data_IF_695081234795
#
_entry.id   IF_695081234795
#
_cell.length_a   1.000
_cell.length_b   1.000
_cell.length_c   1.000
_cell.angle_alpha   90.00
_cell.angle_beta   90.00
_cell.angle_gamma   90.00
#
_symmetry.space_group_name_H-M   'P 1'
#
loop_
_entity.id
_entity.type
_entity.pdbx_description
1 polymer ?
#
# COMPACT_ATOMS: atom_id res chain seq x y z
N UNK A 1 -28.71 44.28 -35.38
CA UNK A 1 -29.62 43.45 -34.62
C UNK A 1 -29.12 42.21 -34.37
N UNK A 2 -28.65 41.87 -32.79
CA UNK A 2 -27.84 41.08 -32.42
C UNK A 2 -28.61 39.40 -32.07
N UNK A 3 -28.49 38.20 -32.70
CA UNK A 3 -28.81 36.70 -32.01
C UNK A 3 -27.88 36.06 -31.94
N UNK A 4 -26.90 36.41 -30.80
CA UNK A 4 -26.01 34.73 -30.28
C UNK A 4 -26.71 33.63 -29.73
N UNK A 5 -27.09 32.78 -30.57
CA UNK A 5 -27.82 32.05 -29.56
C UNK A 5 -26.79 30.91 -29.06
N UNK A 6 -26.34 30.78 -27.90
CA UNK A 6 -25.83 30.69 -26.71
C UNK A 6 -26.61 28.94 -26.85
N UNK A 7 -26.12 28.03 -27.22
CA UNK A 7 -26.13 26.42 -27.27
C UNK A 7 -25.47 25.59 -26.50
N UNK A 8 -25.37 26.05 -25.06
CA UNK A 8 -25.52 24.65 -24.50
C UNK A 8 -24.61 23.53 -24.52
N UNK A 9 -23.41 23.06 -23.94
CA UNK A 9 -22.51 22.14 -24.64
C UNK A 9 -22.73 20.80 -24.03
N UNK A 10 -23.96 19.99 -23.68
CA UNK A 10 -24.25 18.88 -23.19
C UNK A 10 -25.04 18.13 -24.43
N UNK A 11 -25.02 18.62 -25.49
CA UNK A 11 -26.15 17.75 -26.56
C UNK A 11 -24.36 17.16 -27.69
N UNK A 12 -23.34 17.48 -27.39
CA UNK A 12 -22.62 16.84 -27.96
C UNK A 12 -21.65 15.50 -27.81
N UNK A 13 -22.51 15.14 -26.89
CA UNK A 13 -21.98 13.80 -26.15
C UNK A 13 -22.43 12.04 -26.86
N UNK A 14 -23.52 12.24 -27.31
CA UNK A 14 -24.03 10.98 -28.19
C UNK A 14 -23.90 10.57 -29.23
N UNK A 15 -23.43 11.51 -30.26
CA UNK A 15 -23.26 11.16 -31.47
C UNK A 15 -21.72 10.69 -32.44
N UNK A 16 -20.92 10.08 -31.56
CA UNK A 16 -20.03 10.10 -31.58
C UNK A 16 -19.08 8.83 -31.30
N UNK A 17 -19.82 7.78 -31.89
CA UNK A 17 -19.16 6.05 -31.94
C UNK A 17 -17.58 6.29 -32.17
N UNK A 18 -16.46 5.82 -31.46
CA UNK A 18 -15.01 6.06 -31.97
C UNK A 18 -14.42 5.87 -32.99
N UNK A 19 -15.21 5.60 -34.45
CA UNK A 19 -15.20 4.84 -35.22
C UNK A 19 -14.50 6.48 -36.58
N UNK A 20 -14.97 7.29 -36.12
CA UNK A 20 -14.87 8.63 -37.22
C UNK A 20 -13.84 9.70 -37.38
N UNK A 21 -12.94 9.09 -36.26
CA UNK A 21 -12.32 9.69 -35.67
C UNK A 21 -10.67 9.28 -36.73
N UNK A 22 -10.22 10.54 -37.54
CA UNK A 22 -8.51 10.28 -38.83
C UNK A 22 -7.76 9.32 -38.01
N UNK A 23 -7.19 8.62 -37.93
CA UNK A 23 -6.50 7.57 -37.56
C UNK A 23 -4.86 7.66 -36.95
N UNK A 24 -4.46 9.00 -37.42
CA UNK A 24 -3.45 10.01 -36.72
C UNK A 24 -3.93 10.23 -35.11
N UNK A 25 -5.22 10.50 -35.24
CA UNK A 25 -5.87 10.89 -33.74
C UNK A 25 -6.22 9.90 -33.25
N UNK A 26 -6.67 8.97 -33.03
CA UNK A 26 -7.17 7.48 -32.79
C UNK A 26 -6.19 7.58 -31.87
N UNK A 27 -4.75 6.96 -33.04
CA UNK A 27 -3.00 6.67 -32.26
C UNK A 27 -2.82 7.69 -31.73
N UNK A 28 -2.48 8.75 -31.66
CA UNK A 28 -2.15 10.09 -30.59
C UNK A 28 -3.19 9.25 -29.63
N UNK A 29 -4.05 8.99 -29.22
CA UNK A 29 -5.40 8.90 -28.38
C UNK A 29 -4.64 7.65 -27.41
N UNK A 30 -4.40 6.62 -28.15
CA UNK A 30 -3.95 5.52 -27.81
C UNK A 30 -3.09 5.82 -27.07
N UNK A 31 -1.84 6.12 -27.67
CA UNK A 31 -0.23 7.10 -27.37
C UNK A 31 -0.36 7.13 -25.73
N UNK A 32 -1.01 8.49 -25.94
CA UNK A 32 -1.64 8.95 -24.74
C UNK A 32 -2.15 8.68 -23.42
N UNK A 33 -3.12 7.25 -24.11
CA UNK A 33 -3.80 6.69 -22.84
C UNK A 33 -2.58 5.43 -22.17
N UNK A 34 -1.79 4.89 -23.14
CA UNK A 34 -0.71 4.25 -22.62
C UNK A 34 0.36 4.66 -21.66
N UNK A 35 0.84 6.36 -22.29
CA UNK A 35 1.94 6.78 -21.59
C UNK A 35 0.91 7.25 -20.06
N UNK A 36 -0.24 7.23 -19.95
CA UNK A 36 -0.95 7.97 -18.79
C UNK A 36 -1.00 7.11 -17.95
N UNK A 37 -1.81 5.67 -18.59
CA UNK A 37 -1.93 4.44 -17.69
C UNK A 37 -0.76 3.95 -17.19
N UNK A 38 0.40 4.36 -17.64
CA UNK A 38 2.00 3.86 -17.20
C UNK A 38 2.42 4.59 -15.81
N UNK A 39 2.16 6.06 -16.37
CA UNK A 39 2.77 7.51 -15.06
C UNK A 39 1.52 6.50 -14.15
N UNK A 40 0.29 7.01 -13.90
CA UNK A 40 -0.38 6.44 -12.90
C UNK A 40 -0.20 4.53 -12.45
N UNK A 41 -0.17 4.05 -13.00
CA UNK A 41 0.08 2.97 -11.96
C UNK A 41 2.32 2.90 -11.49
N UNK A 42 2.68 3.40 -11.95
CA UNK A 42 4.14 4.18 -11.33
C UNK A 42 3.74 4.47 -10.10
N UNK A 43 3.26 5.57 -9.86
CA UNK A 43 2.62 6.90 -9.41
C UNK A 43 2.22 6.18 -7.51
N UNK A 44 0.83 4.75 -8.24
CA UNK A 44 0.11 4.45 -7.23
C UNK A 44 1.61 3.16 -7.14
N UNK A 45 2.23 2.18 -7.79
CA UNK A 45 3.15 1.72 -6.95
C UNK A 45 4.15 2.42 -6.41
N UNK A 46 4.47 3.19 -6.46
CA UNK A 46 5.24 4.35 -5.40
C UNK A 46 5.33 4.83 -4.36
N UNK A 47 3.65 5.48 -4.31
CA UNK A 47 3.17 5.44 -2.95
C UNK A 47 3.07 4.33 -2.24
N UNK A 48 2.65 2.95 -2.75
CA UNK A 48 2.61 2.09 -1.89
C UNK A 48 3.36 1.41 -1.29
N UNK A 49 5.12 1.64 -2.18
CA UNK A 49 6.18 1.22 -1.69
C UNK A 49 6.14 2.47 -0.58
N UNK A 50 6.39 3.54 -0.46
CA UNK A 50 7.09 4.80 0.56
C UNK A 50 5.96 4.11 1.52
N UNK A 51 4.74 3.92 1.95
CA UNK A 51 3.73 3.49 2.67
C UNK A 51 4.30 2.28 3.33
N UNK A 52 4.42 1.24 2.90
CA UNK A 52 4.89 0.37 3.68
C UNK A 52 6.65 0.24 3.66
N UNK A 53 7.25 0.85 4.03
CA UNK A 53 8.69 1.64 4.38
C UNK A 53 8.53 2.12 5.41
N UNK A 54 7.64 3.55 5.86
CA UNK A 54 7.25 4.58 6.67
C UNK A 54 6.83 3.92 7.86
N UNK A 55 5.39 3.46 7.22
CA UNK A 55 4.67 3.07 8.50
C UNK A 55 5.46 2.00 9.10
N UNK A 56 6.01 0.75 8.54
CA UNK A 56 7.00 -0.49 9.32
C UNK A 56 8.40 0.30 10.29
N UNK A 57 8.62 1.28 9.66
CA UNK A 57 10.23 2.22 10.18
C UNK A 57 9.30 2.94 11.91
N UNK A 58 8.39 3.53 11.53
CA UNK A 58 7.95 4.23 12.31
C UNK A 58 7.63 3.00 13.59
N UNK A 59 6.38 2.69 13.13
CA UNK A 59 5.97 1.54 14.25
C UNK A 59 7.24 0.50 15.22
N UNK A 60 8.15 0.15 14.07
CA UNK A 60 8.99 -0.93 14.91
C UNK A 60 9.82 0.39 15.73
N UNK A 61 10.11 1.53 15.59
CA UNK A 61 10.71 2.45 16.47
C UNK A 61 10.03 2.80 17.66
N UNK A 62 8.98 3.21 17.28
CA UNK A 62 7.65 3.27 18.45
C UNK A 62 7.62 1.97 19.43
N UNK A 63 7.30 1.22 19.24
CA UNK A 63 7.35 -0.18 19.72
C UNK A 63 8.91 -0.73 20.55
N UNK A 64 9.86 -0.57 19.85
CA UNK A 64 11.13 -0.79 20.37
C UNK A 64 11.51 0.21 21.44
N UNK A 65 10.53 1.79 21.46
CA UNK A 65 11.12 2.29 22.61
C UNK A 65 9.85 2.02 23.74
N UNK A 66 8.70 1.40 23.46
CA UNK A 66 7.97 0.66 24.68
C UNK A 66 8.53 -0.12 25.52
N UNK A 67 9.24 -0.89 24.74
CA UNK A 67 9.98 -2.32 25.44
C UNK A 67 11.06 -1.82 26.03
N UNK A 68 11.70 -0.99 25.50
CA UNK A 68 13.17 -0.20 26.40
C UNK A 68 12.86 0.30 27.52
N UNK A 69 11.81 1.45 27.81
CA UNK A 69 11.33 2.19 28.72
C UNK A 69 10.61 0.80 29.89
N UNK A 70 9.59 -0.30 29.45
CA UNK A 70 9.19 -1.22 30.34
C UNK A 70 10.72 -1.90 31.28
N UNK A 71 12.03 -2.11 30.28
CA UNK A 71 12.86 -2.47 30.59
C UNK A 71 13.62 -1.91 31.74
N UNK A 72 13.91 -0.57 31.42
CA UNK A 72 14.70 0.35 31.95
C UNK A 72 14.09 0.92 33.35
N UNK A 73 12.62 0.98 33.19
CA UNK A 73 12.33 1.30 34.48
C UNK A 73 11.60 0.23 35.16
N UNK A 74 12.27 -0.15 36.69
CA UNK A 74 12.04 -1.01 37.53
C UNK A 74 10.12 -0.61 37.89
N UNK A 75 10.23 0.54 38.30
CA UNK A 75 9.01 0.64 38.55
C UNK A 75 7.33 0.66 37.73
N UNK A 76 7.96 0.26 36.05
CA UNK A 76 7.10 0.05 34.99
C UNK A 76 6.72 -1.47 35.24
N UNK A 77 7.33 -2.50 35.55
CA UNK A 77 7.45 -3.80 35.38
C UNK A 77 6.09 -4.11 36.13
N UNK A 78 5.25 -3.87 35.81
CA UNK A 78 3.71 -4.76 36.76
C UNK A 78 3.25 -5.54 35.39
N UNK A 79 2.61 -6.49 35.73
CA UNK A 79 1.82 -7.63 34.85
C UNK A 79 1.67 -6.87 33.57
N UNK A 80 0.40 -5.75 33.90
CA UNK A 80 -0.11 -5.31 32.36
C UNK A 80 1.53 -4.37 31.74
N UNK A 81 2.25 -3.77 32.18
CA UNK A 81 3.38 -3.59 31.03
C UNK A 81 3.89 -4.24 30.82
N UNK A 82 4.08 -5.73 30.89
CA UNK A 82 4.73 -6.60 30.57
C UNK A 82 3.83 -6.86 29.56
N UNK A 83 2.40 -7.04 30.00
CA UNK A 83 1.75 -7.68 28.30
C UNK A 83 2.00 -7.06 27.34
N UNK A 84 1.90 -5.25 27.67
CA UNK A 84 2.07 -3.93 27.22
C UNK A 84 3.67 -4.12 25.96
N UNK A 85 4.50 -5.00 26.49
CA UNK A 85 5.88 -5.06 25.94
C UNK A 85 5.74 -6.31 25.29
N UNK A 86 5.12 -7.25 25.64
CA UNK A 86 4.40 -8.41 24.75
C UNK A 86 3.81 -8.26 23.35
N UNK A 87 2.96 -7.54 23.50
CA UNK A 87 2.34 -7.23 22.50
C UNK A 87 2.79 -5.82 21.33
N UNK A 88 3.66 -4.87 22.13
CA UNK A 88 4.78 -4.27 21.34
C UNK A 88 5.90 -5.65 19.95
N UNK A 89 6.57 -6.70 20.78
CA UNK A 89 7.02 -7.47 20.40
C UNK A 89 6.38 -8.07 19.17
N UNK A 90 5.20 -8.39 19.03
CA UNK A 90 4.08 -8.87 18.20
C UNK A 90 4.22 -7.62 16.91
N UNK A 91 4.00 -6.79 17.29
CA UNK A 91 3.66 -5.36 16.20
C UNK A 91 4.92 -5.44 15.49
N UNK A 92 6.04 -5.39 16.12
CA UNK A 92 7.59 -5.61 15.32
C UNK A 92 7.54 -6.71 14.57
N UNK A 93 7.43 -7.90 15.22
CA UNK A 93 7.39 -9.01 13.80
C UNK A 93 6.81 -9.28 13.29
N UNK A 94 5.31 -8.50 13.41
CA UNK A 94 4.79 -8.30 12.09
C UNK A 94 4.88 -7.13 11.26
N UNK A 95 5.83 -6.05 11.80
CA UNK A 95 5.68 -5.11 11.07
C UNK A 95 6.99 -5.48 9.72
N UNK A 96 8.29 -6.41 10.84
CA UNK A 96 8.96 -7.15 9.88
C UNK A 96 8.65 -7.94 9.34
N UNK A 97 7.58 -8.96 9.20
CA UNK A 97 6.96 -9.50 7.97
C UNK A 97 6.61 -8.51 6.57
N UNK A 98 5.91 -7.83 6.67
CA UNK A 98 5.67 -6.83 5.74
C UNK A 98 6.98 -6.43 5.21
N UNK A 99 7.96 -5.99 5.75
CA UNK A 99 9.16 -5.89 5.29
C UNK A 99 9.61 -6.61 4.59
N UNK A 100 9.69 -7.76 5.12
CA UNK A 100 10.59 -9.05 4.64
C UNK A 100 9.77 -9.40 3.29
N UNK A 101 8.58 -8.92 3.34
CA UNK A 101 7.35 -9.58 2.31
C UNK A 101 7.96 -8.46 0.65
N UNK A 102 7.79 -7.16 1.55
CA UNK A 102 8.37 -6.66 0.27
C UNK A 102 9.32 -6.32 -0.67
N UNK A 103 10.29 -7.03 0.52
CA UNK A 103 12.00 -6.89 0.39
C UNK A 103 11.93 -8.32 -0.74
N UNK A 104 11.60 -9.55 -0.19
CA UNK A 104 10.98 -10.25 -1.39
C UNK A 104 10.78 -10.26 -2.50
N UNK A 105 9.46 -9.53 -2.97
CA UNK A 105 8.74 -9.14 -3.88
C UNK A 105 9.97 -8.50 -4.56
N UNK A 106 10.08 -7.33 -4.65
CA UNK A 106 11.83 -6.68 -5.19
C UNK A 106 12.30 -7.53 -5.83
N UNK A 107 13.08 -8.40 -4.99
CA UNK A 107 13.92 -9.98 -5.34
C UNK A 107 13.69 -11.19 -6.45
N UNK A 108 12.08 -11.00 -6.19
CA UNK A 108 11.67 -12.31 -6.70
C UNK A 108 10.75 -12.18 -8.06
N UNK A 109 10.54 -10.98 -8.53
CA UNK A 109 10.16 -10.38 -9.40
C UNK A 109 11.21 -10.02 -11.03
N UNK A 110 12.47 -9.85 -10.15
CA UNK A 110 14.07 -9.77 -10.61
C UNK A 110 14.36 -11.40 -11.38
N UNK A 111 13.78 -12.25 -10.46
CA UNK A 111 14.04 -13.95 -10.44
C UNK A 111 12.90 -14.49 -11.16
N UNK A 112 11.77 -14.37 -11.32
CA UNK A 112 10.39 -15.08 -11.64
C UNK A 112 9.72 -15.72 -11.07
N UNK A 113 10.27 -15.64 -9.46
CA UNK A 113 9.65 -17.12 -8.56
C UNK A 113 8.54 -15.91 -8.02
N UNK A 114 7.88 -15.97 -8.18
CA UNK A 114 5.99 -15.01 -7.90
C UNK A 114 5.87 -16.00 -6.86
N UNK A 115 5.54 -17.17 -6.79
CA UNK A 115 4.42 -17.94 -6.33
C UNK A 115 4.87 -18.43 -5.03
N UNK A 116 5.66 -18.39 -4.84
CA UNK A 116 5.82 -19.30 -3.20
C UNK A 116 6.11 -18.19 -2.29
N UNK A 117 6.04 -16.71 -1.96
CA UNK A 117 6.31 -16.04 -1.39
C UNK A 117 4.13 -15.49 -0.89
N UNK A 118 3.44 -15.75 -1.97
CA UNK A 118 2.13 -15.46 -1.50
C UNK A 118 1.56 -16.47 -0.08
N UNK A 119 1.39 -17.58 -0.09
CA UNK A 119 1.12 -18.80 0.90
C UNK A 119 1.84 -18.55 2.21
N UNK A 120 3.39 -18.27 2.09
CA UNK A 120 4.02 -17.66 3.47
C UNK A 120 3.23 -16.47 4.01
N UNK A 121 3.33 -15.41 3.49
CA UNK A 121 3.13 -13.76 3.47
C UNK A 121 1.47 -14.14 4.61
N UNK A 122 0.83 -14.90 3.94
CA UNK A 122 -0.93 -14.76 4.45
C UNK A 122 -0.50 -15.82 6.01
N UNK A 123 0.47 -16.61 6.34
CA UNK A 123 0.61 -17.53 7.03
C UNK A 123 0.81 -16.63 8.62
N UNK A 124 2.01 -15.81 8.15
CA UNK A 124 2.87 -15.17 9.33
C UNK A 124 1.31 -14.20 9.28
N UNK A 125 0.64 -13.14 8.32
CA UNK A 125 -0.09 -12.53 8.97
C UNK A 125 -1.18 -13.03 9.65
N UNK A 126 -1.70 -13.71 9.35
CA UNK A 126 -2.82 -14.23 10.21
C UNK A 126 -2.36 -14.75 11.60
N UNK A 127 -1.33 -15.48 11.61
CA UNK A 127 -0.88 -16.03 12.71
C UNK A 127 -0.26 -14.85 14.09
N UNK A 128 -0.14 -13.56 13.05
CA UNK A 128 0.14 -12.32 13.99
C UNK A 128 -1.11 -11.92 14.60
N UNK A 129 -2.40 -11.83 13.79
CA UNK A 129 -3.78 -11.14 13.92
C UNK A 129 -4.19 -11.69 15.09
N UNK A 130 -4.06 -13.02 15.07
CA UNK A 130 -4.59 -13.95 16.01
C UNK A 130 -3.75 -14.26 17.35
N UNK A 131 -2.56 -13.33 17.63
CA UNK A 131 -1.74 -13.22 18.81
C UNK A 131 -2.15 -11.95 18.72
N UNK A 132 -2.54 -11.31 18.38
CA UNK A 132 -2.83 -9.56 18.96
C UNK A 132 -4.28 -9.67 19.77
N UNK A 133 -5.28 -10.51 18.90
CA UNK A 133 -6.65 -10.99 19.29
C UNK A 133 -6.71 -11.44 20.28
N UNK A 134 -5.51 -12.24 21.11
CA UNK A 134 -5.66 -13.23 22.30
C UNK A 134 -5.12 -12.60 23.38
N UNK A 135 -4.42 -11.10 23.25
CA UNK A 135 -3.63 -9.98 24.52
C UNK A 135 -4.64 -8.77 24.28
N UNK A 136 -5.63 -8.67 23.98
CA UNK A 136 -6.72 -8.00 23.79
C UNK A 136 -8.15 -8.38 24.64
N UNK A 137 -8.22 -9.83 24.99
CA UNK A 137 -9.38 -10.45 25.79
C UNK A 137 -8.94 -10.67 27.02
#
# INVERSE_FOLDING_TARGET
>A
MALRAQVHPYSLSFLTSPISLPLEVRLRRSIHYDETLHVDMELIGLGFKIFYIVVPACGITGNTIIIMATIKYKQLRSSCNILIAAIAIGDILHQAGFVITVLLHELLVTYSYSYVVEESCLIFQHLFEAFELTTHL
#
